data_IF_145196619404
#
_entry.id   IF_145196619404
#
_cell.length_a   1.000
_cell.length_b   1.000
_cell.length_c   1.000
_cell.angle_alpha   90.00
_cell.angle_beta   90.00
_cell.angle_gamma   90.00
#
_symmetry.space_group_name_H-M   'P 1'
#
loop_
_entity.id
_entity.type
_entity.pdbx_description
1 polymer ?
#
# COMPACT_ATOMS: atom_id res chain seq x y z
N UNK A 1 -1.52 4.83 -7.32
CA UNK A 1 -0.28 5.61 -7.88
C UNK A 1 -0.72 7.50 -7.79
N UNK A 2 -1.69 7.63 -6.96
CA UNK A 2 -1.93 9.02 -7.14
C UNK A 2 -2.04 9.63 -5.61
N UNK A 3 -2.91 9.05 -4.62
CA UNK A 3 -3.44 9.02 -3.39
C UNK A 3 -2.49 9.15 -2.25
N UNK A 4 -1.24 8.80 -2.16
CA UNK A 4 -0.16 8.82 -0.95
C UNK A 4 1.09 9.68 -0.86
N UNK A 5 1.12 10.06 -1.79
CA UNK A 5 2.56 10.99 -2.11
C UNK A 5 2.00 12.83 -1.80
N UNK A 6 0.37 12.94 -1.93
CA UNK A 6 0.12 14.62 -1.74
C UNK A 6 -0.25 15.14 -0.13
N UNK A 7 -0.12 14.40 0.81
CA UNK A 7 -0.24 14.54 1.66
C UNK A 7 0.81 14.66 3.37
N UNK A 8 1.81 14.42 2.65
CA UNK A 8 2.94 14.79 3.82
C UNK A 8 3.47 16.52 3.60
N UNK A 9 3.00 17.47 3.01
CA UNK A 9 3.77 18.67 3.05
C UNK A 9 2.52 20.07 2.95
N UNK A 10 1.71 20.04 4.09
CA UNK A 10 0.85 21.18 4.22
C UNK A 10 0.69 21.60 6.01
N UNK A 11 1.67 22.11 6.67
CA UNK A 11 1.17 22.90 7.97
C UNK A 11 1.45 24.14 7.17
N UNK A 12 0.34 25.14 7.21
CA UNK A 12 0.31 26.69 7.82
C UNK A 12 0.11 26.58 9.48
N UNK A 13 0.87 27.48 10.28
CA UNK A 13 0.08 28.73 11.35
C UNK A 13 1.50 29.23 12.18
N UNK A 14 1.60 30.45 11.30
CA UNK A 14 2.38 31.31 12.58
C UNK A 14 1.61 33.10 12.07
N UNK A 15 0.88 33.29 12.71
CA UNK A 15 -0.17 34.31 12.52
C UNK A 15 1.17 35.27 13.49
N UNK A 16 1.98 36.69 13.16
CA UNK A 16 1.95 37.85 14.31
C UNK A 16 1.43 38.94 13.18
N UNK A 17 0.41 39.47 13.55
CA UNK A 17 0.40 40.67 13.19
C UNK A 17 0.36 41.79 14.85
N UNK A 18 0.78 43.16 14.48
CA UNK A 18 0.27 44.24 16.02
C UNK A 18 1.15 44.64 16.20
N UNK A 19 0.84 45.80 16.22
CA UNK A 19 0.95 47.44 16.29
C UNK A 19 1.84 48.76 15.39
N UNK A 20 1.35 48.89 15.06
CA UNK A 20 2.42 49.89 14.51
C UNK A 20 2.05 51.41 15.25
N UNK A 21 2.94 52.45 15.28
CA UNK A 21 2.61 53.88 15.74
C UNK A 21 2.63 54.96 14.44
N UNK A 22 1.98 55.57 14.53
CA UNK A 22 1.58 56.71 13.61
C UNK A 22 2.64 58.22 13.94
N UNK A 23 3.49 58.23 13.00
CA UNK A 23 4.28 59.66 13.22
C UNK A 23 3.74 60.84 12.13
N UNK A 24 3.63 62.28 12.07
CA UNK A 24 3.06 62.97 11.10
C UNK A 24 4.14 63.46 10.27
N UNK A 25 3.86 63.74 8.95
CA UNK A 25 4.64 64.14 7.90
C UNK A 25 4.86 65.47 8.10
N UNK A 26 6.33 66.25 8.07
CA UNK A 26 6.73 67.46 7.84
C UNK A 26 6.63 67.83 6.24
N UNK A 27 6.18 69.06 5.90
CA UNK A 27 5.60 69.59 4.55
C UNK A 27 7.28 69.63 4.46
N UNK A 28 7.91 69.47 3.35
CA UNK A 28 9.05 70.70 2.51
C UNK A 28 8.20 70.47 0.87
N UNK A 29 8.21 72.04 0.96
CA UNK A 29 8.24 72.81 -0.04
C UNK A 29 9.04 72.10 -1.19
N UNK A 30 8.54 71.85 -2.67
CA UNK A 30 9.93 71.76 -3.28
C UNK A 30 8.97 72.91 -4.76
N UNK A 31 9.91 74.13 -5.29
CA UNK A 31 9.99 74.64 -6.48
C UNK A 31 10.02 73.58 -7.47
N UNK A 32 9.11 74.31 -8.85
CA UNK A 32 9.44 74.43 -10.05
C UNK A 32 8.25 72.83 -10.52
N UNK A 33 7.46 73.30 -11.42
CA UNK A 33 5.98 72.83 -12.06
C UNK A 33 6.19 71.89 -13.08
N UNK A 34 6.98 71.83 -13.56
CA UNK A 34 7.43 70.60 -14.96
C UNK A 34 8.89 69.67 -15.02
N UNK A 35 9.82 69.61 -14.43
CA UNK A 35 10.82 68.78 -13.99
C UNK A 35 10.88 67.32 -13.52
N UNK A 36 10.05 66.94 -12.52
CA UNK A 36 9.90 66.11 -11.21
C UNK A 36 9.34 64.99 -12.03
N UNK A 37 8.07 65.23 -13.23
CA UNK A 37 7.29 63.87 -13.40
C UNK A 37 8.13 63.14 -14.05
N UNK A 38 9.03 63.55 -14.77
CA UNK A 38 9.38 62.77 -16.11
C UNK A 38 10.63 61.79 -15.42
N UNK A 39 11.33 62.00 -14.50
CA UNK A 39 12.12 61.74 -13.36
C UNK A 39 11.20 60.62 -12.64
N UNK A 40 10.17 61.20 -12.07
CA UNK A 40 9.07 59.90 -11.38
C UNK A 40 8.65 58.83 -12.10
N UNK A 41 8.37 59.04 -13.03
CA UNK A 41 7.76 57.86 -14.42
C UNK A 41 9.28 57.24 -14.27
N UNK A 42 10.24 57.01 -14.78
CA UNK A 42 11.79 56.62 -14.40
C UNK A 42 12.36 55.83 -13.82
N UNK A 43 12.46 56.87 -11.97
CA UNK A 43 12.34 56.05 -11.34
C UNK A 43 11.12 55.10 -10.72
N UNK A 44 10.04 54.84 -11.48
CA UNK A 44 9.02 54.30 -10.97
C UNK A 44 8.81 52.85 -11.78
N UNK A 45 8.85 53.53 -12.81
CA UNK A 45 9.36 52.17 -14.10
C UNK A 45 10.57 51.01 -13.83
N UNK A 46 11.81 51.76 -13.40
CA UNK A 46 13.02 51.35 -12.93
C UNK A 46 12.64 50.23 -11.33
N UNK A 47 12.26 50.71 -10.90
CA UNK A 47 11.65 49.74 -9.33
C UNK A 47 10.57 49.33 -10.39
N UNK A 48 9.33 48.93 -10.74
CA UNK A 48 8.87 48.02 -11.27
C UNK A 48 9.63 47.30 -11.72
N UNK A 49 10.28 47.33 -12.62
CA UNK A 49 11.02 46.79 -13.86
C UNK A 49 11.95 45.43 -12.35
N UNK A 50 12.71 46.12 -12.18
CA UNK A 50 13.30 45.59 -10.43
C UNK A 50 12.56 44.43 -9.72
N UNK A 51 11.62 44.94 -9.22
CA UNK A 51 10.28 44.31 -8.93
C UNK A 51 10.06 43.18 -9.08
N UNK A 52 9.54 43.35 -10.81
CA UNK A 52 9.35 42.17 -11.40
C UNK A 52 10.48 41.01 -11.91
N UNK A 53 11.66 41.76 -12.18
CA UNK A 53 12.91 40.65 -12.69
C UNK A 53 13.17 40.11 -11.40
N UNK A 54 13.05 40.47 -9.68
CA UNK A 54 13.07 39.42 -8.15
C UNK A 54 12.37 38.77 -8.22
N UNK A 55 10.78 39.00 -8.88
CA UNK A 55 9.67 37.59 -9.06
C UNK A 55 9.75 37.12 -9.46
N UNK A 56 10.03 36.99 -10.50
CA UNK A 56 10.83 36.24 -11.90
C UNK A 56 12.16 35.11 -11.44
N UNK A 57 13.01 36.03 -10.41
CA UNK A 57 14.29 35.03 -9.90
C UNK A 57 13.73 34.41 -9.14
N UNK A 58 12.83 34.62 -8.28
CA UNK A 58 12.40 33.72 -7.37
C UNK A 58 11.37 32.80 -7.73
N UNK A 59 10.77 32.76 -8.75
CA UNK A 59 9.98 31.37 -8.92
C UNK A 59 10.58 30.71 -9.68
N UNK A 60 11.82 30.81 -10.37
CA UNK A 60 12.36 29.53 -10.32
C UNK A 60 13.48 28.62 -9.64
N UNK A 61 13.27 29.45 -8.32
CA UNK A 61 14.34 28.74 -7.24
C UNK A 61 13.44 27.60 -6.63
N UNK A 62 12.11 27.54 -7.32
CA UNK A 62 11.25 26.46 -6.67
C UNK A 62 11.22 25.47 -7.47
N UNK A 63 12.10 24.86 -8.19
CA UNK A 63 11.96 23.45 -8.83
C UNK A 63 12.71 22.37 -8.06
N UNK A 64 12.02 22.14 -6.65
CA UNK A 64 12.14 21.23 -5.58
C UNK A 64 12.54 19.47 -6.57
N UNK A 65 13.46 19.33 -6.27
CA UNK A 65 14.21 17.87 -7.46
C UNK A 65 12.89 16.98 -6.93
N UNK A 66 12.26 16.51 -7.94
CA UNK A 66 11.54 15.57 -7.88
C UNK A 66 11.35 14.21 -7.35
N UNK A 67 12.78 13.71 -7.23
CA UNK A 67 13.54 12.43 -6.52
C UNK A 67 14.34 12.70 -5.63
N UNK A 68 14.49 11.94 -4.51
CA UNK A 68 15.63 11.62 -3.70
C UNK A 68 17.25 12.01 -4.22
N UNK A 69 17.26 11.17 -5.61
CA UNK A 69 18.46 11.49 -6.23
C UNK A 69 18.66 12.66 -7.30
N UNK A 70 20.05 12.81 -6.91
CA UNK A 70 20.43 14.06 -8.05
C UNK A 70 21.34 13.31 -9.52
N UNK A 71 20.96 12.34 -9.38
CA UNK A 71 22.18 11.10 -10.37
C UNK A 71 20.57 10.81 -11.52
N UNK A 72 20.82 11.40 -12.86
CA UNK A 72 20.45 11.15 -14.03
C UNK A 72 20.36 9.90 -14.08
N UNK A 73 21.39 9.22 -14.23
CA UNK A 73 21.30 7.84 -14.48
C UNK A 73 20.26 7.11 -13.83
N UNK A 74 20.34 7.26 -12.85
CA UNK A 74 19.67 6.60 -11.88
C UNK A 74 18.30 7.00 -12.10
N UNK A 75 17.66 7.97 -12.21
CA UNK A 75 16.56 8.41 -12.61
C UNK A 75 16.12 8.00 -13.89
N UNK A 76 16.80 7.75 -14.89
CA UNK A 76 16.86 7.31 -16.28
C UNK A 76 16.50 5.68 -15.69
N UNK A 77 17.41 5.02 -15.18
CA UNK A 77 16.92 3.30 -14.81
C UNK A 77 15.32 3.33 -13.75
N UNK A 78 14.72 4.22 -13.20
CA UNK A 78 14.08 3.97 -12.27
C UNK A 78 12.57 4.91 -13.36
N UNK A 79 12.81 5.33 -14.41
CA UNK A 79 11.20 5.89 -15.28
C UNK A 79 11.20 4.47 -16.08
N UNK A 80 12.47 3.99 -16.51
CA UNK A 80 11.93 2.45 -17.18
C UNK A 80 11.56 1.12 -16.52
N UNK A 81 12.13 1.50 -15.25
CA UNK A 81 11.64 0.33 -13.90
C UNK A 81 10.38 0.47 -13.66
N UNK A 82 9.79 1.96 -13.96
CA UNK A 82 8.09 2.05 -13.45
C UNK A 82 7.42 1.90 -14.52
N UNK A 83 7.84 1.71 -15.87
CA UNK A 83 7.52 1.80 -17.79
C UNK A 83 6.88 0.38 -17.08
N UNK A 84 7.81 -0.66 -17.02
CA UNK A 84 7.65 -1.52 -17.09
C UNK A 84 6.83 -2.73 -16.01
N UNK A 85 6.93 -1.89 -14.84
CA UNK A 85 5.79 -2.63 -13.70
C UNK A 85 4.27 -1.71 -13.81
N UNK A 86 4.05 -0.99 -14.60
CA UNK A 86 2.99 -0.35 -15.26
C UNK A 86 2.21 -1.31 -16.23
N UNK A 87 3.50 -2.03 -16.99
CA UNK A 87 2.85 -3.01 -17.93
C UNK A 87 3.38 -4.33 -17.28
N UNK A 88 3.20 -4.57 -16.45
CA UNK A 88 3.55 -6.09 -15.18
C UNK A 88 4.68 -6.72 -15.76
N UNK A 89 5.56 -6.39 -16.20
CA UNK A 89 7.10 -6.92 -16.64
C UNK A 89 7.67 -6.88 -15.38
N UNK A 90 7.14 -7.92 -14.14
CA UNK A 90 7.73 -7.31 -13.32
C UNK A 90 9.52 -8.01 -12.70
N UNK A 91 9.90 -8.66 -13.73
CA UNK A 91 11.23 -9.73 -13.86
C UNK A 91 12.36 -7.87 -14.14
N UNK A 92 11.84 -7.44 -15.60
CA UNK A 92 12.50 -6.93 -16.09
C UNK A 92 12.38 -5.33 -15.51
N UNK A 93 11.38 -4.70 -14.80
CA UNK A 93 11.26 -3.40 -14.09
C UNK A 93 11.90 -4.05 -12.77
N UNK A 94 12.37 -4.74 -12.00
CA UNK A 94 13.35 -5.78 -11.35
C UNK A 94 15.12 -5.01 -11.55
N UNK A 95 15.24 -5.39 -12.70
CA UNK A 95 16.58 -5.45 -13.57
C UNK A 95 16.99 -4.14 -13.64
N UNK A 96 16.25 -3.35 -14.07
CA UNK A 96 16.15 -1.65 -14.10
C UNK A 96 16.45 -0.74 -12.42
N UNK A 97 15.67 -1.58 -11.68
CA UNK A 97 15.48 -1.00 -10.46
C UNK A 97 16.76 -1.37 -9.45
N UNK A 98 16.71 -2.55 -9.63
CA UNK A 98 18.54 -2.87 -9.51
C UNK A 98 19.87 -1.69 -9.48
N UNK A 99 19.59 -1.68 -11.13
CA UNK A 99 20.39 -0.75 -11.72
C UNK A 99 20.64 1.00 -11.04
N UNK A 100 19.30 1.30 -10.58
CA UNK A 100 18.92 2.13 -10.57
C UNK A 100 19.34 2.69 -8.61
N UNK A 101 19.35 1.80 -7.75
CA UNK A 101 19.92 1.69 -7.03
C UNK A 101 21.29 1.06 -6.38
N UNK A 102 22.15 0.60 -7.41
CA UNK A 102 23.38 0.50 -8.08
C UNK A 102 23.72 1.43 -7.76
N UNK A 103 23.68 2.63 -9.25
CA UNK A 103 23.97 3.80 -9.19
C UNK A 103 23.82 4.65 -7.92
N UNK A 104 22.81 5.15 -7.50
CA UNK A 104 22.65 5.41 -5.85
C UNK A 104 21.96 5.13 -4.98
N UNK A 105 22.77 4.30 -3.61
CA UNK A 105 21.99 3.41 -2.79
C UNK A 105 21.06 4.72 -1.97
N UNK A 106 21.52 5.99 -2.29
CA UNK A 106 20.33 6.74 -1.35
C UNK A 106 18.66 7.01 -2.20
N UNK A 107 18.77 6.38 -3.01
CA UNK A 107 17.92 6.86 -4.32
C UNK A 107 16.10 6.05 -3.41
N UNK A 108 15.33 6.79 -2.35
CA UNK A 108 14.45 5.88 -1.31
C UNK A 108 13.30 5.57 -2.54
N UNK A 109 12.72 6.43 -3.51
CA UNK A 109 11.71 6.27 -4.42
C UNK A 109 11.86 5.32 -5.09
N UNK A 110 13.41 4.40 -5.14
CA UNK A 110 13.64 3.07 -6.34
C UNK A 110 13.31 1.74 -5.67
N UNK A 111 13.75 2.07 -3.81
CA UNK A 111 13.69 1.37 -2.95
C UNK A 111 12.59 0.67 -2.93
N UNK A 112 11.50 1.96 -2.64
CA UNK A 112 10.29 1.91 -2.53
C UNK A 112 9.69 1.27 -3.40
N UNK A 113 9.67 1.39 -4.60
CA UNK A 113 8.89 0.59 -5.70
C UNK A 113 9.98 -0.90 -5.85
N UNK A 114 11.11 -0.66 -5.74
CA UNK A 114 11.69 -2.22 -5.46
C UNK A 114 10.33 -3.13 -4.70
N UNK A 115 10.53 -2.66 -3.11
CA UNK A 115 9.23 -3.69 -2.51
C UNK A 115 7.76 -3.82 -2.98
N UNK A 116 7.53 -2.79 -3.69
CA UNK A 116 6.14 -2.61 -4.19
C UNK A 116 6.11 -4.18 -5.72
N UNK A 117 7.27 -3.78 -6.38
CA UNK A 117 7.31 -5.71 -7.03
C UNK A 117 7.42 -6.38 -6.94
N UNK A 118 8.21 -6.83 -5.36
CA UNK A 118 8.36 -7.92 -4.79
C UNK A 118 6.91 -8.14 -4.00
N UNK A 119 6.06 -6.69 -3.29
CA UNK A 119 4.34 -7.45 -3.29
C UNK A 119 3.71 -7.95 -4.26
N UNK A 120 3.18 -7.53 -5.21
CA UNK A 120 3.20 -7.85 -6.69
C UNK A 120 3.42 -9.24 -7.23
N UNK A 121 4.39 -9.83 -6.68
CA UNK A 121 5.34 -10.85 -7.18
C UNK A 121 4.87 -11.97 -5.76
N UNK A 122 4.33 -11.49 -5.30
CA UNK A 122 3.85 -12.56 -3.44
C UNK A 122 5.14 -13.23 -2.85
N UNK A 123 6.43 -12.05 -3.13
CA UNK A 123 7.87 -12.33 -3.01
C UNK A 123 8.20 -11.95 -1.72
N UNK A 124 7.74 -12.16 0.09
CA UNK A 124 7.79 -11.79 0.76
C UNK A 124 9.51 -11.53 1.22
N UNK A 125 10.32 -12.67 1.09
CA UNK A 125 11.32 -12.93 1.31
C UNK A 125 12.01 -11.34 0.80
N UNK A 126 12.21 -11.06 -0.80
CA UNK A 126 12.05 -9.90 -1.58
C UNK A 126 11.87 -8.88 -0.96
N UNK A 127 10.92 -8.60 -0.22
CA UNK A 127 10.17 -7.54 0.41
C UNK A 127 10.95 -6.80 1.98
N UNK A 128 11.55 -7.99 2.20
CA UNK A 128 11.83 -8.67 3.44
C UNK A 128 13.54 -7.93 3.53
N UNK A 129 14.39 -8.74 2.68
CA UNK A 129 15.55 -7.88 2.11
C UNK A 129 15.86 -6.93 1.86
N UNK A 130 14.70 -6.20 1.14
CA UNK A 130 14.59 -4.58 0.72
C UNK A 130 14.26 -3.74 1.42
N UNK A 131 13.79 -3.85 2.69
CA UNK A 131 13.22 -3.20 3.20
C UNK A 131 14.30 -2.87 5.01
N UNK A 132 15.20 -4.10 4.94
CA UNK A 132 15.98 -4.19 5.99
C UNK A 132 16.98 -3.31 5.88
N UNK A 133 17.62 -3.29 4.01
CA UNK A 133 18.54 -2.46 4.20
C UNK A 133 18.11 -0.92 3.81
N UNK A 134 16.71 -0.94 3.60
CA UNK A 134 16.48 0.70 3.71
C UNK A 134 16.67 0.90 5.23
N UNK A 135 15.87 0.05 6.09
CA UNK A 135 16.17 0.60 7.32
C UNK A 135 17.15 0.29 8.27
N UNK A 136 18.41 -0.26 7.82
CA UNK A 136 20.14 0.01 7.89
C UNK A 136 20.33 1.17 7.87
N UNK A 137 20.37 1.84 6.78
CA UNK A 137 20.65 2.88 6.48
C UNK A 137 19.94 4.33 6.92
N UNK A 138 19.04 4.13 6.62
CA UNK A 138 17.98 5.44 6.84
C UNK A 138 16.71 4.98 8.43
N UNK A 139 17.26 4.39 9.26
CA UNK A 139 15.98 3.80 10.18
C UNK A 139 14.86 4.64 10.35
N UNK A 140 15.04 5.77 10.73
CA UNK A 140 13.93 6.46 10.98
C UNK A 140 13.40 7.84 9.82
N UNK A 141 13.32 7.45 8.50
CA UNK A 141 12.69 8.54 7.46
C UNK A 141 11.91 7.51 7.13
N UNK A 142 11.77 6.09 7.48
CA UNK A 142 10.66 5.79 6.58
C UNK A 142 10.25 4.37 7.66
N UNK A 143 9.09 5.80 8.24
CA UNK A 143 8.42 4.72 9.61
C UNK A 143 7.63 3.81 8.84
N UNK A 144 7.23 3.67 7.51
CA UNK A 144 6.54 2.95 6.83
C UNK A 144 6.74 1.54 6.40
N UNK A 145 8.12 1.62 6.28
CA UNK A 145 9.47 0.59 6.57
C UNK A 145 9.37 -0.27 7.45
N UNK A 146 8.73 -0.06 8.30
CA UNK A 146 9.03 -0.90 9.56
C UNK A 146 7.43 -1.16 9.81
N UNK A 147 6.31 -0.34 9.37
CA UNK A 147 4.99 -1.33 9.10
C UNK A 147 5.33 -2.94 7.88
N UNK A 148 5.72 -2.44 6.76
CA UNK A 148 5.44 -2.87 5.64
C UNK A 148 6.75 -4.16 6.28
N UNK A 149 7.66 -4.04 7.12
CA UNK A 149 8.40 -5.24 7.14
C UNK A 149 7.91 -6.20 8.03
N UNK A 150 7.20 -5.73 8.88
CA UNK A 150 5.96 -6.62 10.21
C UNK A 150 4.91 -7.28 9.40
N UNK A 151 4.59 -6.68 8.33
CA UNK A 151 3.40 -7.39 7.91
C UNK A 151 4.42 -8.60 6.78
N UNK A 152 5.51 -8.60 6.52
CA UNK A 152 6.57 -9.19 5.81
C UNK A 152 6.97 -10.91 6.16
N UNK A 153 7.19 -10.46 7.70
CA UNK A 153 7.98 -11.20 8.42
C UNK A 153 6.32 -12.24 9.14
N UNK A 154 4.88 -11.40 9.25
CA UNK A 154 3.98 -12.14 9.64
C UNK A 154 3.13 -13.03 8.30
N UNK A 155 3.19 -12.49 7.32
CA UNK A 155 2.90 -13.61 5.97
C UNK A 155 3.93 -14.80 6.42
N UNK A 156 5.05 -14.75 6.44
CA UNK A 156 6.30 -16.00 6.56
C UNK A 156 6.16 -16.29 7.65
N UNK A 157 4.87 -16.21 8.55
CA UNK A 157 4.76 -17.24 10.07
C UNK A 157 6.11 -16.43 11.08
N UNK A 158 7.25 -15.62 10.14
CA UNK A 158 7.92 -15.03 11.45
C UNK A 158 7.26 -13.71 12.49
N UNK A 159 6.32 -14.35 13.46
CA UNK A 159 5.80 -13.62 14.50
C UNK A 159 6.42 -12.85 15.42
N UNK A 160 7.64 -13.65 15.45
CA UNK A 160 8.60 -12.84 16.57
C UNK A 160 9.33 -11.40 16.20
N UNK A 161 9.75 -11.45 14.67
CA UNK A 161 10.13 -10.36 13.89
C UNK A 161 9.00 -9.72 13.56
N UNK A 162 8.38 -9.49 13.13
CA UNK A 162 6.78 -8.71 12.83
C UNK A 162 6.23 -8.33 14.06
N UNK A 163 5.92 -9.01 15.01
CA UNK A 163 5.90 -8.22 16.53
C UNK A 163 6.81 -7.01 16.61
N UNK A 164 7.89 -7.25 16.58
CA UNK A 164 9.16 -6.33 16.92
C UNK A 164 8.96 -4.98 15.48
N UNK A 165 8.83 -5.31 14.53
CA UNK A 165 8.81 -4.38 13.63
C UNK A 165 7.70 -3.60 13.99
N UNK A 166 6.63 -4.20 14.23
CA UNK A 166 5.66 -3.47 14.49
C UNK A 166 5.33 -2.46 16.04
N UNK A 167 6.53 -3.13 16.65
CA UNK A 167 6.34 -2.06 18.07
C UNK A 167 7.21 -0.69 17.73
N UNK A 168 8.47 -0.71 16.91
CA UNK A 168 9.11 -0.16 16.36
C UNK A 168 8.76 1.48 15.63
N UNK A 169 7.85 0.70 14.20
CA UNK A 169 6.59 1.48 14.03
C UNK A 169 5.88 2.29 14.75
N UNK A 170 4.93 1.80 15.65
CA UNK A 170 4.72 2.77 16.79
C UNK A 170 5.18 3.37 17.76
N UNK A 171 6.64 3.44 17.70
CA UNK A 171 7.75 4.57 18.37
C UNK A 171 7.45 5.83 17.76
N UNK A 172 6.89 6.07 16.42
CA UNK A 172 7.10 6.97 15.33
C UNK A 172 6.14 7.93 15.68
N UNK A 173 5.95 8.87 15.93
CA UNK A 173 4.83 9.85 15.98
C UNK A 173 4.09 10.50 14.89
N UNK A 174 2.79 11.04 15.02
CA UNK A 174 2.34 11.58 13.60
C UNK A 174 1.86 10.51 12.93
N UNK A 175 1.62 9.56 12.74
CA UNK A 175 1.82 8.29 12.10
C UNK A 175 0.10 8.37 11.64
N UNK A 176 0.12 7.73 10.52
CA UNK A 176 -1.57 7.52 10.10
C UNK A 176 -2.18 6.91 11.19
N UNK A 177 -3.67 7.47 11.55
CA UNK A 177 -3.79 6.51 12.40
C UNK A 177 -4.70 5.04 12.08
N UNK A 178 -4.96 4.75 10.82
CA UNK A 178 -5.50 3.22 10.02
C UNK A 178 -4.46 2.53 10.05
N UNK A 179 -3.14 3.11 9.45
CA UNK A 179 -1.72 2.40 9.84
C UNK A 179 -1.58 1.84 11.40
N UNK A 180 -1.69 2.30 12.10
CA UNK A 180 -1.14 2.67 13.72
C UNK A 180 -2.41 1.69 14.06
N UNK A 181 -4.21 1.91 13.71
CA UNK A 181 -4.63 0.45 14.12
C UNK A 181 -4.34 -0.79 13.62
N UNK A 182 -4.04 -0.87 12.05
CA UNK A 182 -3.78 -2.02 11.87
C UNK A 182 -2.52 -2.68 12.16
N UNK A 183 -1.25 -1.71 12.69
CA UNK A 183 0.12 -2.07 13.51
C UNK A 183 -0.53 -2.98 14.77
N UNK A 184 -1.48 -2.26 15.37
CA UNK A 184 -2.18 -3.03 16.92
C UNK A 184 -2.37 -4.18 16.61
N UNK A 185 -3.53 -4.12 15.55
CA UNK A 185 -4.22 -5.24 14.87
C UNK A 185 -3.21 -6.59 14.71
N UNK A 186 -2.21 -6.32 13.84
CA UNK A 186 -1.25 -7.26 13.44
C UNK A 186 -0.43 -7.68 14.80
N UNK A 187 -0.25 -6.67 15.89
CA UNK A 187 0.44 -6.63 17.22
C UNK A 187 -0.39 -7.85 18.28
N UNK A 188 -1.57 -7.85 17.95
CA UNK A 188 -1.96 -8.74 19.01
C UNK A 188 -2.50 -9.97 18.00
N UNK A 189 -2.56 -10.08 16.60
CA UNK A 189 -2.16 -11.69 16.05
C UNK A 189 -1.18 -12.03 16.14
N UNK A 190 0.08 -11.27 16.32
CA UNK A 190 1.84 -11.98 16.48
C UNK A 190 1.76 -12.30 18.11
N UNK A 191 0.86 -11.70 18.99
CA UNK A 191 0.73 -12.21 20.60
C UNK A 191 0.17 -13.57 20.55
N UNK A 192 -1.12 -13.95 19.80
CA UNK A 192 -1.65 -14.89 19.54
C UNK A 192 -0.75 -16.00 18.75
N UNK A 193 -0.54 -15.84 17.91
CA UNK A 193 0.43 -16.69 17.19
C UNK A 193 1.32 -17.16 17.79
N UNK A 194 2.05 -16.20 18.00
CA UNK A 194 3.25 -17.04 19.01
C UNK A 194 2.62 -17.81 20.59
N UNK A 195 1.88 -17.40 21.32
CA UNK A 195 0.92 -17.99 22.20
C UNK A 195 0.71 -19.47 21.64
N UNK A 196 -0.47 -19.27 20.23
CA UNK A 196 -0.60 -20.93 20.22
C UNK A 196 0.47 -21.42 19.65
N UNK A 197 1.61 -21.11 19.04
CA UNK A 197 2.90 -22.21 18.52
C UNK A 197 3.44 -22.63 19.59
N UNK A 198 3.50 -21.87 20.95
CA UNK A 198 4.60 -22.45 22.14
C UNK A 198 3.27 -23.57 22.85
N UNK A 199 2.05 -23.17 22.55
CA UNK A 199 0.54 -23.75 22.96
C UNK A 199 -0.05 -24.63 21.95
N UNK A 200 0.51 -25.97 21.24
CA UNK A 200 -0.35 -26.84 20.36
C UNK A 200 -1.21 -27.23 20.78
N UNK A 201 -2.64 -26.63 20.02
CA UNK A 201 -3.88 -28.06 20.88
C UNK A 201 -3.43 -29.29 20.19
N UNK A 202 -4.15 -30.47 20.46
CA UNK A 202 -4.22 -31.56 19.42
C UNK A 202 -5.37 -31.48 18.93
N UNK A 203 -4.40 -32.11 17.44
CA UNK A 203 -5.39 -31.48 15.74
C UNK A 203 -5.10 -32.58 15.24
N UNK A 204 -5.10 -33.53 15.10
CA UNK A 204 -5.34 -34.13 14.13
C UNK A 204 -6.73 -34.41 12.70
N UNK A 205 -6.53 -34.06 12.13
CA UNK A 205 -7.06 -33.72 10.51
C UNK A 205 -7.46 -35.23 10.21
N UNK A 206 -8.98 -35.25 10.34
CA UNK A 206 -9.26 -36.99 10.03
C UNK A 206 -10.05 -36.37 8.15
N UNK A 207 -9.10 -37.05 7.39
CA UNK A 207 -10.53 -37.10 6.02
C UNK A 207 -11.79 -37.65 6.02
N UNK A 208 -12.74 -36.89 5.34
CA UNK A 208 -13.86 -37.60 5.58
C UNK A 208 -14.11 -38.53 4.42
N UNK A 209 -13.23 -39.14 4.04
CA UNK A 209 -13.40 -40.08 2.91
C UNK A 209 -14.06 -39.72 1.81
N UNK A 210 -13.64 -40.11 0.75
CA UNK A 210 -14.02 -40.07 -0.67
C UNK A 210 -15.74 -39.85 -0.81
N UNK A 211 -16.46 -39.98 0.02
CA UNK A 211 -18.24 -39.31 0.50
C UNK A 211 -17.88 -37.73 -0.22
N UNK A 212 -17.12 -37.42 1.10
CA UNK A 212 -17.30 -35.98 0.85
C UNK A 212 -15.76 -35.14 -0.14
N UNK A 213 -14.95 -35.62 0.17
CA UNK A 213 -12.96 -35.81 0.10
C UNK A 213 -12.89 -36.42 -1.43
N UNK A 214 -12.67 -35.13 -2.22
CA UNK A 214 -12.40 -35.96 -3.62
C UNK A 214 -11.01 -36.08 -4.17
N UNK A 215 -10.51 -35.74 -5.64
CA UNK A 215 -9.59 -35.24 -6.00
C UNK A 215 -9.78 -33.92 -6.32
N UNK A 216 -10.67 -33.29 -6.25
CA UNK A 216 -10.60 -31.71 -6.47
C UNK A 216 -10.90 -31.03 -5.33
N UNK A 217 -10.89 -29.66 -5.29
CA UNK A 217 -11.15 -28.87 -3.63
C UNK A 217 -12.60 -28.95 -3.43
N UNK A 218 -12.54 -29.60 -2.12
CA UNK A 218 -13.78 -29.41 -1.70
C UNK A 218 -13.20 -27.77 -0.24
N UNK A 219 -14.26 -27.28 -0.26
CA UNK A 219 -13.97 -26.59 1.12
C UNK A 219 -15.31 -25.00 1.69
N UNK A 220 -15.34 -24.56 2.14
CA UNK A 220 -16.07 -23.76 3.36
C UNK A 220 -17.55 -24.27 3.64
N UNK A 221 -17.22 -25.30 4.50
CA UNK A 221 -18.02 -26.45 4.67
C UNK A 221 -19.07 -25.83 6.03
N UNK A 222 -20.48 -25.94 5.99
CA UNK A 222 -21.12 -25.66 6.71
C UNK A 222 -21.78 -26.93 7.58
N UNK A 223 -22.16 -26.86 9.16
CA UNK A 223 -22.88 -27.80 9.12
C UNK A 223 -24.64 -27.05 9.56
N UNK A 224 -25.26 -28.83 9.78
CA UNK A 224 -26.57 -27.81 10.49
C UNK A 224 -26.51 -27.66 11.71
N UNK A 225 -27.30 -27.38 12.49
CA UNK A 225 -27.27 -26.98 13.95
C UNK A 225 -27.33 -28.64 14.78
N UNK A 226 -27.73 -29.57 14.04
CA UNK A 226 -28.12 -31.15 14.65
C UNK A 226 -26.58 -31.94 13.97
N UNK A 227 -25.97 -31.15 13.23
CA UNK A 227 -24.80 -31.85 12.55
C UNK A 227 -24.80 -32.79 11.89
N UNK A 228 -26.45 -32.72 11.32
CA UNK A 228 -26.78 -34.19 10.18
C UNK A 228 -26.72 -33.71 8.55
N UNK A 229 -26.62 -32.63 8.67
CA UNK A 229 -26.35 -31.72 7.13
C UNK A 229 -24.94 -30.86 6.89
N UNK A 230 -24.24 -31.66 5.74
CA UNK A 230 -23.19 -30.57 5.71
C UNK A 230 -23.00 -30.22 4.12
N UNK A 231 -23.11 -29.03 3.70
CA UNK A 231 -23.04 -28.34 2.60
C UNK A 231 -21.93 -27.68 2.20
N UNK A 232 -21.21 -27.93 1.27
CA UNK A 232 -19.32 -27.39 1.08
C UNK A 232 -19.21 -27.33 -0.37
N UNK A 233 -18.57 -26.52 -0.91
CA UNK A 233 -18.09 -25.81 -1.74
C UNK A 233 -17.04 -26.76 -2.60
N UNK A 234 -17.61 -27.13 -3.69
CA UNK A 234 -16.90 -28.34 -4.76
C UNK A 234 -16.29 -27.18 -5.66
N UNK A 235 -14.89 -27.62 -6.17
CA UNK A 235 -14.76 -26.47 -7.20
C UNK A 235 -14.29 -27.67 -8.46
N UNK A 236 -14.90 -27.46 -9.79
CA UNK A 236 -14.81 -28.66 -10.36
C UNK A 236 -14.11 -27.85 -11.86
N UNK A 237 -13.36 -28.93 -12.67
CA UNK A 237 -13.07 -28.44 -14.12
C UNK A 237 -14.47 -28.43 -15.07
N UNK A 238 -14.43 -27.48 -16.20
CA UNK A 238 -15.37 -27.51 -16.88
C UNK A 238 -14.81 -27.43 -17.74
N UNK A 239 -15.37 -27.02 -19.12
CA UNK A 239 -15.12 -26.24 -20.32
C UNK A 239 -16.39 -26.04 -20.67
N UNK A 240 -16.66 -25.08 -20.02
CA UNK A 240 -17.67 -23.94 -20.38
C UNK A 240 -16.96 -22.35 -21.56
N UNK A 241 -18.51 -22.52 -22.14
CA UNK A 241 -18.28 -20.65 -22.64
C UNK A 241 -19.20 -20.03 -21.83
N UNK A 242 -19.12 -18.62 -21.26
CA UNK A 242 -20.54 -18.11 -20.85
C UNK A 242 -19.73 -16.18 -21.05
N UNK A 243 -20.78 -15.84 -21.49
CA UNK A 243 -20.55 -14.47 -22.37
C UNK A 243 -19.31 -14.41 -23.31
N UNK A 244 -18.84 -15.14 -23.85
CA UNK A 244 -18.00 -15.36 -25.02
C UNK A 244 -16.52 -15.49 -24.37
N UNK A 245 -16.37 -15.39 -23.15
CA UNK A 245 -15.47 -15.62 -21.82
C UNK A 245 -15.21 -17.70 -21.81
N UNK A 246 -14.25 -18.25 -21.87
CA UNK A 246 -13.61 -19.58 -21.68
C UNK A 246 -13.63 -19.45 -19.86
N UNK A 247 -14.48 -20.60 -19.66
CA UNK A 247 -14.50 -21.06 -18.26
C UNK A 247 -13.69 -22.12 -17.96
N UNK A 248 -12.63 -22.33 -17.13
CA UNK A 248 -12.26 -23.58 -16.66
C UNK A 248 -12.45 -24.44 -15.94
N UNK A 249 -13.04 -23.71 -14.54
CA UNK A 249 -13.40 -23.67 -13.08
C UNK A 249 -15.12 -23.40 -12.85
N UNK A 250 -15.66 -24.46 -12.21
CA UNK A 250 -17.02 -24.11 -12.06
C UNK A 250 -17.18 -24.28 -9.80
N UNK A 251 -17.32 -23.38 -9.50
CA UNK A 251 -17.70 -23.62 -7.90
C UNK A 251 -19.58 -23.58 -8.01
N UNK A 252 -19.78 -24.83 -7.31
CA UNK A 252 -21.03 -25.40 -7.09
C UNK A 252 -21.38 -26.52 -5.28
N UNK A 253 -22.23 -25.86 -5.08
CA UNK A 253 -22.48 -26.32 -3.83
C UNK A 253 -23.08 -27.69 -4.19
N UNK A 254 -22.29 -28.33 -2.95
CA UNK A 254 -22.15 -30.17 -2.63
C UNK A 254 -23.53 -30.12 -1.30
N UNK A 255 -24.28 -31.03 -0.93
CA UNK A 255 -24.81 -31.54 0.29
C UNK A 255 -24.61 -33.08 0.65
N UNK A 256 -24.34 -33.26 1.55
CA UNK A 256 -24.09 -34.53 2.24
C UNK A 256 -24.49 -34.69 3.34
N UNK A 257 -25.43 -36.11 3.93
CA UNK A 257 -26.21 -36.35 4.96
C UNK A 257 -25.43 -37.25 5.80
N UNK A 258 -25.27 -36.93 7.06
CA UNK A 258 -24.72 -37.55 8.02
C UNK A 258 -25.73 -39.09 8.23
N UNK A 259 -25.90 -40.18 8.45
CA UNK A 259 -26.90 -41.09 9.26
C UNK A 259 -25.86 -42.84 9.29
N UNK A 260 -26.40 -43.03 9.83
CA UNK A 260 -26.08 -44.04 10.95
C UNK A 260 -24.22 -44.41 10.99
N UNK A 261 -24.02 -43.03 11.58
CA UNK A 261 -22.52 -43.08 11.61
C UNK A 261 -21.40 -42.55 10.30
N UNK A 262 -21.97 -42.20 9.31
CA UNK A 262 -21.48 -42.14 7.95
C UNK A 262 -22.31 -41.12 7.22
N UNK A 263 -20.90 -40.02 6.36
CA UNK A 263 -21.56 -39.33 5.29
C UNK A 263 -22.10 -40.04 4.30
N UNK A 264 -22.97 -39.73 3.81
CA UNK A 264 -23.48 -39.71 1.97
C UNK A 264 -22.40 -39.34 1.44
N UNK A 265 -22.64 -40.17 0.34
CA UNK A 265 -21.70 -39.12 -1.09
C UNK A 265 -22.25 -38.03 -1.29
N UNK A 266 -21.18 -36.79 -1.81
CA UNK A 266 -21.49 -35.70 -1.92
C UNK A 266 -22.38 -35.08 -3.42
N UNK A 267 -24.28 -34.58 -3.07
CA UNK A 267 -24.75 -34.32 -4.05
C UNK A 267 -24.76 -33.10 -4.49
N UNK A 268 -24.66 -32.47 -6.12
CA UNK A 268 -25.00 -31.14 -6.25
C UNK A 268 -25.98 -30.93 -5.74
N UNK A 269 -26.32 -29.72 -5.18
CA UNK A 269 -27.89 -29.46 -5.10
C UNK A 269 -28.53 -29.01 -5.88
N UNK A 270 -27.86 -28.49 -7.51
CA UNK A 270 -28.61 -28.44 -8.52
C UNK A 270 -29.26 -27.05 -8.11
N UNK A 271 -29.94 -26.20 -9.40
CA UNK A 271 -30.91 -25.26 -9.70
C UNK A 271 -31.87 -24.87 -9.19
N UNK A 272 -32.62 -24.31 -7.77
CA UNK A 272 -32.12 -22.80 -8.34
C UNK A 272 -30.56 -22.18 -7.40
N UNK A 273 -30.05 -23.55 -6.67
CA UNK A 273 -29.05 -22.65 -5.37
C UNK A 273 -27.83 -22.55 -6.83
N UNK A 274 -27.60 -24.33 -7.53
CA UNK A 274 -26.34 -23.67 -8.35
C UNK A 274 -26.65 -22.97 -9.66
N UNK A 275 -26.06 -22.44 -10.03
CA UNK A 275 -26.33 -21.79 -11.33
C UNK A 275 -24.99 -21.98 -12.63
N UNK A 276 -25.19 -21.03 -13.89
CA UNK A 276 -23.79 -20.83 -14.04
C UNK A 276 -22.80 -20.22 -14.05
N UNK A 277 -23.32 -19.44 -13.01
CA UNK A 277 -22.01 -18.24 -12.02
C UNK A 277 -20.95 -19.52 -11.13
N UNK A 278 -20.62 -18.56 -10.35
CA UNK A 278 -19.94 -19.52 -9.15
C UNK A 278 -20.72 -19.46 -7.59
N UNK A 279 -20.87 -20.22 -7.40
CA UNK A 279 -21.38 -20.36 -5.89
C UNK A 279 -20.34 -20.94 -5.31
N UNK A 280 -20.61 -20.06 -3.64
CA UNK A 280 -19.05 -20.55 -2.68
C UNK A 280 -19.68 -20.14 -1.30
N UNK A 281 -19.29 -20.28 -0.43
CA UNK A 281 -19.66 -19.32 0.82
C UNK A 281 -20.58 -19.69 1.53
N UNK A 282 -21.52 -20.57 1.41
CA UNK A 282 -22.86 -20.33 1.82
C UNK A 282 -22.72 -20.73 3.24
N UNK A 283 -23.81 -20.22 4.43
CA UNK A 283 -24.14 -20.53 5.49
C UNK A 283 -25.28 -20.83 5.92
N UNK A 284 -25.43 -22.13 6.86
CA UNK A 284 -27.07 -22.54 7.15
C UNK A 284 -27.46 -21.91 8.55
N UNK A 285 -28.45 -21.78 8.37
CA UNK A 285 -28.78 -20.81 9.14
C UNK A 285 -29.88 -21.65 10.15
N UNK A 286 -30.02 -21.56 11.52
CA UNK A 286 -31.78 -22.27 11.85
C UNK A 286 -32.84 -22.34 11.62
#
# INVERSE_FOLDING_TARGET
MRKIYRKLLRMPNLTLSGIFPSRPISLCTFPDRNAPMQYFFRCFHITTCLAVIICLSVSSAFSQNQYSTTSKKAVHAFNIALQEYQSRNYSVALDYIKQAVDIDRSFAEAWFLMADIYAEMNNNQGIISTLKHILEEKPDLFPAAWYNLGKAHFSEGGYQEAKSAFLRFLQYKGQNESLVQQAKFYLRSCDFALQAVENPVPFVPVNLGDSINTAYDEYWPSLSVDEQILVYTVLLPVNMRIQGKQRSRQEDFYVSYFRNGFWSKGVDMGPPLNTLDNEGAQTLTP
#
